data_IF_653702504969
#
_entry.id   IF_653702504969
#
_cell.length_a   1.000
_cell.length_b   1.000
_cell.length_c   1.000
_cell.angle_alpha   90.00
_cell.angle_beta   90.00
_cell.angle_gamma   90.00
#
_symmetry.space_group_name_H-M   'P 1'
#
loop_
_entity.id
_entity.type
_entity.pdbx_description
1 polymer ?
#
# COMPACT_ATOMS: atom_id res chain seq x y z
N UNK A 1 -10.92 23.91 48.25
CA UNK A 1 -9.73 24.64 48.53
C UNK A 1 -8.54 23.72 48.61
N UNK A 2 -8.04 23.87 46.98
CA UNK A 2 -6.54 23.10 46.88
C UNK A 2 -6.08 23.87 45.65
N UNK A 3 -4.58 24.16 45.52
CA UNK A 3 -3.83 25.57 44.94
C UNK A 3 -3.79 24.75 43.33
N UNK A 4 -4.17 25.22 42.68
CA UNK A 4 -3.18 25.63 41.46
C UNK A 4 -1.65 25.49 41.37
N UNK A 5 -0.88 24.30 40.81
CA UNK A 5 0.77 24.88 40.81
C UNK A 5 1.18 24.83 38.88
N UNK A 6 0.70 25.98 38.51
CA UNK A 6 1.37 26.24 36.96
C UNK A 6 2.98 26.11 37.03
N UNK A 7 3.59 25.33 36.29
CA UNK A 7 4.92 25.11 35.87
C UNK A 7 5.51 25.49 34.66
N UNK A 8 5.38 26.36 34.21
CA UNK A 8 6.49 26.74 32.90
C UNK A 8 7.68 26.46 32.95
N UNK A 9 8.40 25.90 32.44
CA UNK A 9 10.03 25.95 31.89
C UNK A 9 9.42 25.41 30.37
N UNK A 10 10.02 26.77 30.01
CA UNK A 10 10.75 26.99 28.26
C UNK A 10 12.14 26.79 28.12
N UNK A 11 12.63 26.03 27.13
CA UNK A 11 13.86 25.93 26.51
C UNK A 11 14.05 26.45 25.21
N UNK A 12 14.33 27.24 24.99
CA UNK A 12 14.39 27.46 23.44
C UNK A 12 15.84 26.53 23.03
N UNK A 13 16.40 25.89 22.39
CA UNK A 13 17.40 25.67 21.40
C UNK A 13 17.37 26.01 20.03
N UNK A 14 18.01 26.74 19.32
CA UNK A 14 18.48 26.89 18.31
C UNK A 14 20.00 26.29 18.24
N UNK A 15 20.64 25.29 16.70
CA UNK A 15 21.74 25.78 16.26
C UNK A 15 21.31 25.13 14.95
N UNK A 16 21.62 25.52 13.97
CA UNK A 16 22.82 25.74 13.50
C UNK A 16 23.16 25.15 12.11
N UNK A 17 23.03 25.46 10.55
CA UNK A 17 23.30 25.15 9.25
C UNK A 17 24.50 24.64 9.28
N UNK A 18 24.48 23.73 8.35
CA UNK A 18 26.04 22.75 7.65
C UNK A 18 25.45 23.12 6.05
N UNK A 19 25.59 23.59 5.54
CA UNK A 19 25.66 23.78 3.87
C UNK A 19 26.90 23.14 3.48
N UNK A 20 27.40 22.01 2.68
CA UNK A 20 28.81 21.38 2.09
C UNK A 20 28.09 20.90 0.56
N UNK A 21 28.27 21.60 -0.67
CA UNK A 21 28.56 21.54 -2.11
C UNK A 21 29.90 20.78 -2.03
N UNK A 22 29.45 19.53 -3.41
CA UNK A 22 30.98 19.22 -3.93
C UNK A 22 30.21 18.61 -5.64
N UNK A 23 30.76 19.95 -6.40
CA UNK A 23 30.59 19.14 -7.73
C UNK A 23 31.69 17.99 -8.09
N UNK A 24 31.66 16.93 -8.96
CA UNK A 24 32.60 16.20 -9.84
C UNK A 24 31.68 15.70 -10.66
N UNK A 25 32.40 16.83 -12.31
CA UNK A 25 32.15 16.09 -13.68
C UNK A 25 32.81 15.07 -13.72
N UNK A 26 32.38 13.91 -14.94
CA UNK A 26 33.27 13.12 -15.23
C UNK A 26 32.20 12.51 -16.41
N UNK A 27 32.79 13.43 -17.48
CA UNK A 27 32.47 12.41 -18.74
C UNK A 27 33.79 11.89 -19.46
N UNK A 28 33.54 10.73 -20.07
CA UNK A 28 33.96 10.04 -21.04
C UNK A 28 33.47 8.83 -21.94
N UNK A 29 32.91 8.77 -23.11
CA UNK A 29 33.61 9.01 -24.35
C UNK A 29 33.74 7.90 -24.92
N UNK A 30 33.02 6.86 -25.98
CA UNK A 30 33.57 6.27 -27.61
C UNK A 30 34.21 4.84 -27.04
N UNK A 31 33.50 4.24 -27.82
CA UNK A 31 33.65 3.64 -29.16
C UNK A 31 33.24 2.34 -29.59
N UNK A 32 32.42 2.40 -30.49
CA UNK A 32 32.06 1.79 -31.87
C UNK A 32 33.05 0.55 -31.84
N UNK A 33 32.47 -0.30 -32.36
CA UNK A 33 32.73 -1.55 -33.15
C UNK A 33 31.88 -2.65 -33.83
N UNK A 34 31.39 -2.47 -35.05
CA UNK A 34 31.08 -3.72 -36.44
C UNK A 34 30.38 -5.12 -36.01
N UNK A 35 29.34 -5.27 -36.32
CA UNK A 35 28.90 -6.64 -37.03
C UNK A 35 29.76 -7.17 -37.94
N UNK A 36 29.85 -8.59 -37.90
CA UNK A 36 29.00 -9.32 -39.34
C UNK A 36 27.91 -10.23 -39.14
N UNK A 37 26.68 -10.63 -39.32
CA UNK A 37 25.90 -11.29 -40.21
C UNK A 37 26.45 -12.78 -39.96
N UNK A 38 26.12 -13.93 -39.35
CA UNK A 38 25.68 -15.16 -40.12
C UNK A 38 24.17 -15.08 -39.55
N UNK A 39 23.24 -15.62 -40.67
CA UNK A 39 22.35 -16.44 -40.71
C UNK A 39 22.48 -17.99 -40.62
N UNK A 40 21.66 -18.53 -39.62
CA UNK A 40 20.94 -20.33 -40.33
C UNK A 40 20.46 -20.92 -39.05
N UNK A 41 18.77 -20.54 -39.40
CA UNK A 41 18.09 -21.81 -39.49
C UNK A 41 17.67 -22.85 -38.46
N UNK A 42 15.97 -22.29 -38.41
CA UNK A 42 15.13 -23.08 -38.02
C UNK A 42 15.50 -24.49 -36.95
N UNK A 43 14.46 -23.93 -35.85
CA UNK A 43 13.93 -26.01 -35.33
C UNK A 43 12.69 -25.12 -34.51
N UNK A 44 11.66 -25.26 -35.00
CA UNK A 44 10.01 -24.53 -34.37
C UNK A 44 9.72 -25.50 -33.20
N UNK A 45 10.13 -25.44 -32.04
CA UNK A 45 9.85 -26.58 -30.99
C UNK A 45 8.78 -25.39 -30.75
N UNK A 46 7.72 -25.39 -30.66
CA UNK A 46 6.30 -25.23 -30.11
C UNK A 46 6.24 -25.75 -28.81
N UNK A 47 6.85 -25.18 -28.23
CA UNK A 47 6.36 -25.22 -26.86
C UNK A 47 5.22 -24.11 -26.50
N UNK A 48 4.40 -25.11 -26.09
CA UNK A 48 2.94 -24.77 -25.77
C UNK A 48 3.33 -24.34 -24.28
N UNK A 49 3.11 -22.82 -24.19
CA UNK A 49 2.90 -21.98 -23.23
C UNK A 49 1.92 -21.92 -22.64
N UNK A 50 2.15 -22.74 -21.88
CA UNK A 50 0.60 -22.77 -20.85
C UNK A 50 0.70 -20.98 -20.13
N UNK A 51 -0.02 -20.32 -21.20
CA UNK A 51 -0.72 -19.28 -20.51
C UNK A 51 -0.97 -19.36 -19.53
N UNK A 52 -0.52 -19.32 -18.28
CA UNK A 52 -0.61 -19.02 -17.20
C UNK A 52 -0.87 -17.88 -16.57
N UNK A 53 -1.69 -16.81 -17.90
CA UNK A 53 -2.37 -15.80 -17.56
C UNK A 53 -3.19 -15.87 -16.10
N UNK A 54 -2.50 -15.64 -14.86
CA UNK A 54 -3.07 -15.29 -13.57
C UNK A 54 -3.79 -13.75 -14.09
N UNK A 55 -4.75 -13.94 -14.58
CA UNK A 55 -5.39 -12.40 -14.65
C UNK A 55 -5.82 -11.86 -13.26
N UNK A 56 -4.87 -11.00 -12.78
CA UNK A 56 -4.81 -10.61 -11.58
C UNK A 56 -6.83 -9.76 -11.22
N UNK A 57 -7.26 -10.17 -10.16
CA UNK A 57 -8.43 -9.43 -10.24
C UNK A 57 -8.30 -8.15 -9.63
N UNK A 58 -8.84 -7.36 -10.37
CA UNK A 58 -8.80 -6.04 -10.33
C UNK A 58 -10.22 -5.34 -9.34
N UNK A 59 -9.64 -5.14 -7.50
CA UNK A 59 -10.47 -4.84 -6.80
C UNK A 59 -10.23 -3.23 -6.89
N UNK A 60 -10.97 -2.30 -6.86
CA UNK A 60 -11.09 -0.47 -6.95
C UNK A 60 -11.34 -0.61 -5.59
N UNK A 61 -10.67 0.57 -4.98
CA UNK A 61 -10.63 0.68 -3.16
C UNK A 61 -10.66 2.17 -2.84
N UNK A 62 -12.20 3.02 -2.40
CA UNK A 62 -11.90 3.99 -2.06
C UNK A 62 -12.01 4.59 -0.51
N UNK A 63 -11.12 5.65 -0.25
CA UNK A 63 -10.65 5.80 0.60
C UNK A 63 -11.72 7.16 0.84
N UNK A 64 -12.90 7.09 1.82
CA UNK A 64 -13.13 8.73 2.21
C UNK A 64 -13.52 8.96 3.82
N UNK A 65 -13.76 10.06 3.87
CA UNK A 65 -14.08 10.30 5.48
C UNK A 65 -14.79 9.01 6.42
N UNK A 66 -13.94 8.08 7.65
CA UNK A 66 -14.57 7.02 8.08
C UNK A 66 -15.02 5.94 7.03
N UNK A 67 -14.56 5.81 6.08
CA UNK A 67 -14.90 4.50 4.75
C UNK A 67 -14.07 4.05 4.28
N UNK A 68 -14.27 2.93 4.62
CA UNK A 68 -13.79 1.86 2.95
C UNK A 68 -14.79 1.53 2.23
N UNK A 69 -14.41 1.42 1.01
CA UNK A 69 -15.15 0.92 -0.09
C UNK A 69 -14.29 0.13 -1.06
N UNK A 70 -14.37 -1.12 -0.93
CA UNK A 70 -13.68 -2.23 -2.20
C UNK A 70 -15.20 -2.45 -3.34
N UNK A 71 -14.86 -2.65 -4.43
CA UNK A 71 -15.73 -2.87 -5.45
C UNK A 71 -15.02 -3.74 -6.57
N UNK A 72 -15.27 -4.81 -6.47
CA UNK A 72 -16.22 -5.89 -5.90
C UNK A 72 -15.76 -6.22 -4.26
N UNK A 73 -16.48 -6.35 -3.52
CA UNK A 73 -16.37 -6.47 -2.22
C UNK A 73 -15.72 -8.15 -2.17
N UNK A 74 -15.94 -8.83 -2.67
CA UNK A 74 -15.34 -10.29 -3.32
C UNK A 74 -14.24 -10.43 -4.35
N UNK A 75 -13.30 -11.17 -4.25
CA UNK A 75 -12.40 -11.53 -5.43
C UNK A 75 -12.01 -13.26 -5.20
N UNK A 76 -11.51 -13.75 -6.54
CA UNK A 76 -10.76 -15.06 -6.71
C UNK A 76 -9.71 -15.28 -5.44
N UNK A 77 -9.31 -16.58 -5.36
CA UNK A 77 -7.65 -16.77 -4.68
C UNK A 77 -6.69 -16.63 -6.20
N UNK A 78 -5.56 -16.44 -5.64
CA UNK A 78 -4.67 -15.84 -6.18
C UNK A 78 -3.91 -14.45 -6.47
N UNK A 79 -3.69 -13.52 -7.49
CA UNK A 79 -3.13 -12.41 -7.40
C UNK A 79 -4.29 -11.61 -7.42
N UNK A 80 -4.47 -10.20 -6.49
CA UNK A 80 -5.96 -9.75 -6.18
C UNK A 80 -4.78 -8.07 -6.37
N UNK A 81 -5.17 -7.39 -7.40
CA UNK A 81 -4.59 -5.98 -7.35
C UNK A 81 -5.93 -4.86 -6.57
N UNK A 82 -5.36 -4.41 -5.89
CA UNK A 82 -5.97 -3.29 -4.85
C UNK A 82 -5.57 -1.70 -5.56
N UNK A 83 -6.43 -1.16 -6.54
CA UNK A 83 -6.70 0.19 -6.92
C UNK A 83 -7.10 1.07 -6.34
N UNK A 84 -6.03 1.39 -4.81
CA UNK A 84 -6.76 2.52 -3.65
C UNK A 84 -6.27 3.77 -4.16
N UNK A 85 -7.86 4.38 -3.83
CA UNK A 85 -7.56 6.13 -3.97
C UNK A 85 -8.16 6.64 -2.58
N UNK A 86 -7.39 7.29 -2.38
CA UNK A 86 -8.17 8.56 -1.29
C UNK A 86 -8.73 9.75 -2.00
N UNK A 87 -10.51 9.36 -2.58
CA UNK A 87 -11.16 10.72 -2.20
C UNK A 87 -11.65 11.59 -1.23
N UNK A 88 -11.22 11.61 0.15
CA UNK A 88 -11.18 11.95 1.14
C UNK A 88 -10.27 13.71 1.43
N UNK A 89 -10.51 14.30 2.34
CA UNK A 89 -9.89 15.48 2.20
C UNK A 89 -8.90 15.44 3.94
N UNK A 90 -8.93 13.79 4.12
CA UNK A 90 -7.58 13.49 5.36
C UNK A 90 -6.62 12.90 4.61
N UNK A 91 -5.75 12.53 5.24
CA UNK A 91 -4.68 11.45 5.08
C UNK A 91 -5.66 10.21 5.62
N UNK A 92 -5.14 8.94 4.54
CA UNK A 92 -5.88 7.58 5.31
C UNK A 92 -4.87 6.68 4.59
N UNK A 93 -4.83 5.40 5.61
CA UNK A 93 -4.24 4.07 5.12
C UNK A 93 -4.81 3.08 4.71
N UNK A 94 -4.82 1.74 4.11
CA UNK A 94 -5.31 0.94 3.71
C UNK A 94 -4.12 -0.42 4.50
N UNK A 95 -4.84 -1.07 5.08
CA UNK A 95 -4.08 -2.76 5.79
C UNK A 95 -5.02 -3.94 5.44
N UNK A 96 -4.31 -4.30 4.74
CA UNK A 96 -5.05 -6.30 4.52
C UNK A 96 -4.70 -7.24 5.85
N UNK A 97 -5.41 -7.87 6.35
CA UNK A 97 -5.44 -8.74 7.48
C UNK A 97 -6.26 -9.58 6.64
N UNK A 98 -5.59 -10.62 7.27
CA UNK A 98 -6.13 -12.48 7.00
C UNK A 98 -6.54 -12.56 8.27
N UNK A 99 -8.32 -12.61 8.53
CA UNK A 99 -8.58 -12.94 10.02
C UNK A 99 -10.29 -13.78 9.71
N UNK A 100 -10.75 -14.42 10.37
CA UNK A 100 -11.81 -15.26 10.88
C UNK A 100 -12.95 -14.20 11.81
N UNK A 101 -12.10 -12.77 12.07
CA UNK A 101 -13.59 -12.02 12.66
C UNK A 101 -13.94 -10.73 11.38
N UNK A 102 -14.92 -10.66 11.75
CA UNK A 102 -15.73 -9.45 11.25
C UNK A 102 -14.36 -7.97 11.30
N UNK A 103 -14.26 -7.11 10.46
CA UNK A 103 -13.75 -6.48 10.17
C UNK A 103 -13.88 -5.50 11.09
N UNK A 104 -14.91 -5.47 11.80
CA UNK A 104 -15.64 -4.31 12.99
C UNK A 104 -14.80 -4.88 14.05
N UNK A 105 -14.32 -6.34 14.57
CA UNK A 105 -14.36 -7.17 15.53
C UNK A 105 -12.58 -7.02 16.08
N UNK A 106 -11.79 -6.26 14.73
CA UNK A 106 -10.47 -6.70 15.44
C UNK A 106 -9.74 -5.30 16.58
N UNK A 107 -11.18 -4.48 16.87
CA UNK A 107 -10.20 -4.38 18.09
C UNK A 107 -11.27 -3.10 18.90
N UNK A 108 -10.93 -2.45 20.38
CA UNK A 108 -12.00 -2.01 20.69
C UNK A 108 -11.54 -0.46 21.25
N UNK A 109 -10.32 0.20 20.46
CA UNK A 109 -9.63 1.08 21.10
C UNK A 109 -9.77 1.83 19.59
N UNK A 110 -9.16 3.07 19.64
CA UNK A 110 -8.95 3.91 18.07
C UNK A 110 -8.07 2.72 17.28
N UNK A 111 -7.00 2.33 17.23
CA UNK A 111 -6.75 1.66 16.46
C UNK A 111 -6.96 -0.61 16.60
N UNK A 112 -7.20 -0.70 15.19
CA UNK A 112 -7.36 -2.62 15.61
C UNK A 112 -6.49 -3.25 15.46
N UNK A 113 -6.33 -4.39 15.73
CA UNK A 113 -5.42 -5.15 15.63
C UNK A 113 -5.08 -5.77 14.86
N UNK A 114 -3.21 -5.99 14.27
CA UNK A 114 -2.75 -5.88 12.76
C UNK A 114 -2.46 -6.97 12.22
N UNK A 115 -2.94 -8.14 13.91
CA UNK A 115 -2.68 -10.12 13.90
C UNK A 115 -2.99 -10.21 12.37
N UNK A 116 -2.52 -10.69 12.01
CA UNK A 116 -2.56 -11.35 10.56
C UNK A 116 -2.84 -10.00 9.33
N UNK A 117 -1.77 -9.72 9.16
CA UNK A 117 -1.74 -8.23 8.07
C UNK A 117 -0.60 -9.04 7.38
N UNK A 118 -1.11 -9.17 5.80
CA UNK A 118 -0.71 -9.75 4.77
C UNK A 118 -0.21 -8.44 3.63
N UNK A 119 -0.77 -7.42 3.92
CA UNK A 119 -0.06 -6.02 3.46
C UNK A 119 -0.62 -4.79 3.57
N UNK A 120 0.07 -3.29 2.71
CA UNK A 120 -1.14 -2.36 3.25
C UNK A 120 -0.22 -1.13 1.74
N UNK A 121 -0.94 -0.33 1.86
CA UNK A 121 -0.88 0.86 1.37
C UNK A 121 -0.53 1.65 2.60
N UNK A 122 0.28 2.51 2.45
CA UNK A 122 0.98 3.64 3.27
C UNK A 122 0.09 4.90 3.45
N UNK A 123 0.19 5.79 3.94
CA UNK A 123 -1.03 6.50 4.30
C UNK A 123 -0.25 7.73 3.19
N UNK A 124 -1.53 7.59 2.17
CA UNK A 124 -2.31 9.05 0.98
C UNK A 124 -2.82 9.51 1.58
N UNK A 125 -2.11 10.92 0.89
CA UNK A 125 -2.34 11.90 1.62
C UNK A 125 -3.99 12.24 0.32
N UNK A 126 -4.69 13.42 0.49
CA UNK A 126 -5.98 13.64 -0.02
C UNK A 126 -6.02 13.68 -1.96
N UNK A 127 -6.43 12.60 -2.47
CA UNK A 127 -6.49 12.71 -4.07
C UNK A 127 -5.37 11.47 -4.52
N UNK A 128 -4.41 11.25 -3.73
CA UNK A 128 -3.42 10.14 -4.23
C UNK A 128 -4.04 8.61 -4.31
N UNK A 129 -3.36 7.91 -5.03
CA UNK A 129 -3.69 6.46 -5.44
C UNK A 129 -2.59 5.78 -5.26
N UNK A 130 -2.72 4.87 -5.35
CA UNK A 130 -1.70 3.72 -4.81
C UNK A 130 -1.96 2.26 -5.19
N UNK A 131 -1.35 1.06 -6.14
CA UNK A 131 -1.77 -0.23 -6.19
C UNK A 131 -0.82 -1.24 -5.46
N UNK A 132 -1.84 -1.69 -4.93
CA UNK A 132 -1.42 -2.57 -3.80
C UNK A 132 -1.85 -3.85 -4.73
N UNK A 133 -1.09 -5.04 -5.31
CA UNK A 133 -0.90 -6.33 -5.48
C UNK A 133 -0.54 -7.35 -4.60
N UNK A 134 -1.04 -8.43 -4.34
CA UNK A 134 -0.99 -9.74 -3.20
C UNK A 134 -1.76 -10.72 -3.78
N UNK A 135 -1.32 -11.74 -3.66
CA UNK A 135 -1.21 -13.36 -3.67
C UNK A 135 -1.87 -13.61 -2.56
N UNK A 136 -3.70 -13.88 -2.24
CA UNK A 136 -4.22 -14.19 -1.99
C UNK A 136 -4.90 -15.56 -1.60
N UNK A 137 -4.70 -16.08 -0.85
CA UNK A 137 -5.91 -17.57 -0.69
C UNK A 137 -7.02 -17.35 0.04
N UNK A 138 -7.81 -18.32 -0.68
CA UNK A 138 -9.22 -18.27 -0.02
C UNK A 138 -9.49 -18.38 1.11
N UNK A 139 -10.04 -17.15 1.57
CA UNK A 139 -10.71 -17.15 2.76
C UNK A 139 -10.58 -15.55 3.15
N UNK A 140 -11.54 -15.19 4.97
CA UNK A 140 -12.05 -14.07 5.15
C UNK A 140 -11.11 -12.83 5.05
N UNK A 141 -10.95 -11.82 4.99
CA UNK A 141 -10.11 -10.89 5.20
C UNK A 141 -10.41 -9.19 5.49
N UNK A 142 -10.33 -8.40 6.12
CA UNK A 142 -10.70 -7.21 6.72
C UNK A 142 -9.59 -6.09 6.36
N UNK A 143 -10.49 -5.31 5.44
CA UNK A 143 -9.80 -3.52 4.68
C UNK A 143 -9.73 -2.73 6.05
N UNK A 144 -8.49 -2.04 6.50
CA UNK A 144 -9.09 -1.01 7.81
C UNK A 144 -8.31 -0.22 7.47
N UNK A 145 -8.76 1.29 7.73
CA UNK A 145 -7.65 2.13 7.84
C UNK A 145 -7.11 2.25 9.59
N UNK A 146 -5.87 2.40 9.74
CA UNK A 146 -5.82 1.92 10.84
C UNK A 146 -4.90 3.04 11.82
N UNK A 147 -5.07 4.56 10.98
CA UNK A 147 -4.84 5.74 11.17
C UNK A 147 -5.42 5.98 12.84
N UNK A 148 -4.73 6.78 13.90
CA UNK A 148 -5.66 6.88 15.38
C UNK A 148 -7.29 7.22 14.99
N UNK A 149 -8.03 6.83 15.47
CA UNK A 149 -9.49 7.04 15.62
C UNK A 149 -10.11 6.91 14.22
N UNK A 150 -9.07 6.54 13.19
CA UNK A 150 -10.19 5.82 11.91
C UNK A 150 -10.98 4.81 11.90
N UNK A 151 -10.15 3.77 12.60
CA UNK A 151 -11.00 2.62 12.74
C UNK A 151 -11.69 2.29 13.22
N UNK A 152 -12.19 3.26 14.49
CA UNK A 152 -13.40 3.26 16.37
C UNK A 152 -14.17 4.14 15.35
N UNK A 153 -13.96 4.96 13.97
CA UNK A 153 -14.61 5.97 13.33
C UNK A 153 -15.99 4.77 12.45
N UNK A 154 -15.17 3.96 12.10
CA UNK A 154 -15.73 2.19 10.96
C UNK A 154 -14.93 2.57 10.20
N UNK A 155 -13.97 2.99 9.83
CA UNK A 155 -13.04 2.93 8.42
C UNK A 155 -12.60 1.11 8.71
N UNK A 156 -13.52 0.76 7.78
CA UNK A 156 -13.06 -1.03 7.55
C UNK A 156 -14.39 -1.54 6.95
N UNK A 157 -14.45 -2.54 6.38
CA UNK A 157 -14.84 -3.36 5.25
C UNK A 157 -14.15 -5.11 5.46
N UNK A 158 -15.31 -5.69 5.30
CA UNK A 158 -15.05 -7.04 5.36
C UNK A 158 -14.79 -7.59 4.04
N UNK A 159 -13.95 -8.21 3.30
CA UNK A 159 -13.25 -8.75 2.05
C UNK A 159 -13.40 -10.50 2.14
N UNK A 160 -13.80 -10.89 1.27
CA UNK A 160 -13.62 -12.24 0.73
C UNK A 160 -12.95 -12.45 -0.59
N UNK A 161 -12.16 -13.28 -0.42
CA UNK A 161 -11.34 -14.41 -1.58
C UNK A 161 -11.92 -15.77 -1.71
N UNK A 162 -12.57 -16.24 -2.86
CA UNK A 162 -12.68 -17.35 -3.25
C UNK A 162 -11.97 -18.53 -3.70
#
# INVERSE_FOLDING_TARGET
MVRNQLRTIGSAAAVLIAATALAACGSSSSTDTTAPTAAMTTETTATTAMDDSSASTKVDVVLNEMNVMATPDESKAGDVTFDVKNEGAAGHNMIVIKTEKMASDLGQGAQASEAGKVGEVAELAAGKSEDLTLDLAAGHYALICNLPGHYAAGMYQDFNVN
#
